data_IF_563921803995
#
_entry.id   IF_563921803995
#
_cell.length_a   1.000
_cell.length_b   1.000
_cell.length_c   1.000
_cell.angle_alpha   90.00
_cell.angle_beta   90.00
_cell.angle_gamma   90.00
#
_symmetry.space_group_name_H-M   'P 1'
#
loop_
_entity.id
_entity.type
_entity.pdbx_description
1 polymer ?
#
# COMPACT_ATOMS: atom_id res chain seq x y z
N UNK A 1 26.69 59.40 -72.80
CA UNK A 1 26.31 57.40 -72.37
C UNK A 1 26.83 57.30 -71.50
N UNK A 2 26.01 56.74 -70.30
CA UNK A 2 26.55 56.64 -68.75
C UNK A 2 26.23 55.27 -68.38
N UNK A 3 27.49 54.07 -68.17
CA UNK A 3 27.01 53.01 -67.93
C UNK A 3 26.41 52.95 -66.28
N UNK A 4 25.32 52.16 -65.65
CA UNK A 4 25.16 52.03 -64.49
C UNK A 4 25.89 50.09 -64.40
N UNK A 5 26.66 50.08 -63.21
CA UNK A 5 27.21 49.44 -63.11
C UNK A 5 26.03 48.84 -61.84
N UNK A 6 25.48 47.55 -61.66
CA UNK A 6 24.78 46.77 -60.74
C UNK A 6 25.66 45.78 -59.90
N UNK A 7 25.63 45.88 -59.15
CA UNK A 7 26.10 45.50 -57.64
C UNK A 7 25.49 44.46 -57.31
N UNK A 8 25.60 43.16 -57.22
CA UNK A 8 24.68 42.14 -56.60
C UNK A 8 25.44 41.91 -55.24
N UNK A 9 24.84 41.83 -54.27
CA UNK A 9 25.10 41.41 -52.75
C UNK A 9 24.50 40.10 -52.67
N UNK A 10 25.84 39.28 -52.42
CA UNK A 10 25.14 37.67 -51.89
C UNK A 10 24.42 37.58 -50.72
N UNK A 11 23.58 37.39 -49.92
CA UNK A 11 23.42 37.30 -48.56
C UNK A 11 23.80 35.57 -48.60
N UNK A 12 24.38 35.25 -47.72
CA UNK A 12 24.78 34.28 -46.99
C UNK A 12 23.72 33.89 -45.49
N UNK A 13 22.87 33.17 -46.01
CA UNK A 13 21.83 32.95 -44.93
C UNK A 13 22.70 31.66 -44.11
N UNK A 14 23.33 31.77 -42.65
CA UNK A 14 23.93 30.81 -41.81
C UNK A 14 22.44 30.37 -41.25
N UNK A 15 21.98 28.80 -41.75
CA UNK A 15 21.25 28.24 -40.70
C UNK A 15 21.96 27.82 -39.28
N UNK A 16 21.56 28.58 -38.49
CA UNK A 16 21.76 28.05 -36.74
C UNK A 16 20.75 26.71 -36.34
N UNK A 17 21.71 25.77 -36.89
CA UNK A 17 21.35 24.07 -36.07
C UNK A 17 21.31 24.42 -34.74
N UNK A 18 19.79 24.20 -34.28
CA UNK A 18 19.69 24.15 -32.97
C UNK A 18 19.22 22.46 -32.72
N UNK A 19 20.71 21.89 -32.19
CA UNK A 19 20.79 20.80 -31.81
C UNK A 19 19.62 20.32 -30.24
N UNK A 20 18.28 19.99 -30.05
CA UNK A 20 17.75 19.90 -29.03
C UNK A 20 17.60 18.42 -28.48
N UNK A 21 18.83 18.63 -27.50
CA UNK A 21 19.25 17.04 -27.00
C UNK A 21 17.78 16.85 -26.10
N UNK A 22 17.25 15.72 -26.67
CA UNK A 22 15.95 15.25 -26.14
C UNK A 22 16.65 14.44 -25.12
N UNK A 23 16.56 14.48 -23.32
CA UNK A 23 16.90 13.79 -22.89
C UNK A 23 15.81 12.93 -22.48
N UNK A 24 16.35 11.60 -23.11
CA UNK A 24 15.29 10.81 -22.94
C UNK A 24 14.84 10.13 -21.50
N UNK A 25 14.00 10.49 -20.85
CA UNK A 25 13.53 10.19 -19.60
C UNK A 25 13.46 8.55 -19.82
N UNK A 26 14.51 8.13 -18.77
CA UNK A 26 14.50 6.40 -18.92
C UNK A 26 13.02 5.84 -17.98
N UNK A 27 12.25 5.19 -19.10
CA UNK A 27 11.16 4.88 -18.52
C UNK A 27 11.50 4.41 -17.51
N UNK A 28 10.39 4.76 -15.93
CA UNK A 28 10.64 4.20 -14.71
C UNK A 28 9.70 2.64 -14.93
N UNK A 29 10.92 1.82 -14.07
CA UNK A 29 10.58 0.46 -14.57
C UNK A 29 8.90 0.37 -13.33
N UNK A 30 7.74 -0.03 -14.27
CA UNK A 30 6.25 0.11 -14.08
C UNK A 30 6.59 -2.03 -13.29
N UNK A 31 6.50 -2.16 -11.99
CA UNK A 31 6.69 -3.74 -11.43
C UNK A 31 4.49 -3.48 -10.87
N UNK A 32 4.43 -4.95 -11.15
CA UNK A 32 3.67 -5.37 -10.39
C UNK A 32 3.95 -6.14 -8.64
N UNK A 33 2.98 -5.05 -8.15
CA UNK A 33 2.92 -5.43 -6.81
C UNK A 33 3.10 -6.91 -6.11
N UNK A 34 3.13 -7.48 -4.86
CA UNK A 34 2.68 -8.39 -4.39
C UNK A 34 1.72 -8.59 -3.84
N UNK A 35 1.06 -9.93 -4.04
CA UNK A 35 -0.49 -9.68 -3.39
C UNK A 35 -0.75 -9.54 -1.51
N UNK A 36 -1.68 -8.81 -1.23
CA UNK A 36 -1.82 -8.56 0.50
C UNK A 36 -3.28 -9.16 0.39
N UNK A 37 -3.34 -10.01 1.73
CA UNK A 37 -4.95 -10.33 1.98
C UNK A 37 -5.68 -9.42 2.79
N UNK A 38 -6.67 -9.22 1.94
CA UNK A 38 -7.74 -8.36 2.97
C UNK A 38 -8.78 -8.51 3.80
N UNK A 39 -8.64 -9.94 3.77
CA UNK A 39 -9.01 -10.83 4.91
C UNK A 39 -8.50 -11.77 5.14
N UNK A 40 -8.38 -11.69 6.19
CA UNK A 40 -7.04 -12.94 6.76
C UNK A 40 -7.75 -13.76 7.51
N UNK A 41 -9.08 -14.22 7.22
CA UNK A 41 -9.52 -15.87 7.64
C UNK A 41 -10.26 -15.89 9.32
N UNK A 42 -9.12 -14.39 9.81
CA UNK A 42 -9.28 -14.85 11.44
C UNK A 42 -10.40 -13.30 12.14
N UNK A 43 -10.35 -12.36 11.37
CA UNK A 43 -10.82 -11.72 12.13
C UNK A 43 -11.50 -10.48 10.62
N UNK A 44 -12.33 -9.30 11.40
CA UNK A 44 -12.66 -8.05 10.50
C UNK A 44 -11.46 -7.09 11.15
N UNK A 45 -10.30 -6.98 11.60
CA UNK A 45 -9.46 -6.11 11.47
C UNK A 45 -8.89 -5.34 10.20
N UNK A 46 -8.75 -4.32 10.13
CA UNK A 46 -8.60 -3.32 9.32
C UNK A 46 -9.92 -3.27 8.23
N UNK A 47 -11.13 -3.31 9.20
CA UNK A 47 -12.36 -2.78 8.34
C UNK A 47 -13.59 -1.98 9.26
N UNK A 48 -14.37 -1.42 8.61
CA UNK A 48 -14.87 -0.78 9.54
C UNK A 48 -16.54 -1.16 9.49
N UNK A 49 -17.49 -1.55 9.92
CA UNK A 49 -18.87 -2.18 9.54
C UNK A 49 -19.88 -0.48 9.73
N UNK A 50 -20.42 -0.33 8.88
CA UNK A 50 -21.32 0.62 8.58
C UNK A 50 -23.01 -0.08 8.11
N UNK A 51 -24.12 0.20 8.97
CA UNK A 51 -25.28 0.04 9.30
C UNK A 51 -25.82 -0.87 10.03
N UNK A 52 -26.69 -1.79 10.24
CA UNK A 52 -26.86 -2.79 11.12
C UNK A 52 -26.65 -4.45 10.52
N UNK A 53 -25.90 -4.50 9.76
CA UNK A 53 -25.29 -5.83 9.13
C UNK A 53 -24.45 -6.12 9.80
N UNK A 54 -24.35 -7.35 10.40
CA UNK A 54 -23.47 -7.86 11.77
C UNK A 54 -22.40 -8.68 10.97
N UNK A 55 -21.31 -8.95 10.66
CA UNK A 55 -20.27 -9.62 10.31
C UNK A 55 -19.37 -9.76 11.42
N UNK A 56 -19.49 -11.77 11.02
CA UNK A 56 -18.60 -12.08 12.05
C UNK A 56 -17.76 -13.08 11.31
N UNK A 57 -16.76 -13.91 11.72
CA UNK A 57 -15.99 -14.87 11.38
C UNK A 57 -15.98 -16.17 11.98
N UNK A 58 -16.69 -17.29 10.29
CA UNK A 58 -16.89 -18.86 10.98
C UNK A 58 -15.84 -19.73 10.30
N UNK A 59 -15.25 -20.41 10.66
CA UNK A 59 -14.70 -21.27 10.06
C UNK A 59 -13.56 -21.11 8.53
N UNK A 60 -13.01 -19.65 9.04
CA UNK A 60 -12.20 -18.85 8.14
C UNK A 60 -13.12 -18.37 6.69
N UNK A 61 -14.47 -18.16 6.72
CA UNK A 61 -15.25 -17.67 6.35
C UNK A 61 -15.70 -15.95 7.15
N UNK A 62 -15.58 -14.98 6.49
CA UNK A 62 -16.62 -13.65 6.61
C UNK A 62 -17.87 -13.62 6.39
N UNK A 63 -18.74 -13.89 7.28
CA UNK A 63 -20.42 -14.11 7.24
C UNK A 63 -20.88 -13.10 7.66
N UNK A 64 -21.71 -12.53 6.49
CA UNK A 64 -23.39 -11.97 7.32
C UNK A 64 -24.55 -12.54 6.76
N UNK A 65 -25.65 -12.37 7.93
CA UNK A 65 -26.61 -13.63 7.90
C UNK A 65 -27.84 -12.43 8.68
N UNK A 66 -27.17 -11.44 9.35
CA UNK A 66 -28.47 -10.37 10.36
C UNK A 66 -28.30 -9.27 9.63
N UNK A 67 -29.14 -8.49 10.16
CA UNK A 67 -29.56 -6.95 9.68
C UNK A 67 -30.40 -7.26 8.75
N UNK A 68 -30.77 -5.31 8.52
CA UNK A 68 -31.36 -5.29 7.51
C UNK A 68 -30.96 -4.80 6.27
N UNK A 69 -29.27 -4.15 6.16
CA UNK A 69 -28.57 -4.06 5.50
C UNK A 69 -27.53 -2.73 5.89
N UNK A 70 -26.41 -2.85 5.50
CA UNK A 70 -25.02 -2.23 5.87
C UNK A 70 -23.66 -2.76 4.36
N UNK A 71 -23.06 -1.43 5.45
CA UNK A 71 -21.18 -2.18 4.76
C UNK A 71 -20.51 -2.96 5.40
N UNK A 72 -19.15 -3.53 5.10
CA UNK A 72 -18.29 -3.39 5.56
C UNK A 72 -16.80 -3.25 4.92
N UNK A 73 -16.16 -2.07 5.35
CA UNK A 73 -15.37 -1.45 4.34
C UNK A 73 -14.00 -1.65 4.93
N UNK A 74 -13.21 -1.56 3.72
CA UNK A 74 -11.51 -1.58 4.54
C UNK A 74 -11.12 -0.22 4.71
N UNK A 75 -10.47 -0.18 6.03
CA UNK A 75 -10.12 0.94 6.64
C UNK A 75 -8.84 1.50 5.60
N UNK A 76 -7.81 0.63 4.60
CA UNK A 76 -6.95 1.08 3.61
C UNK A 76 -7.81 1.69 2.38
N UNK A 77 -7.22 2.17 1.71
CA UNK A 77 -8.03 2.82 0.29
C UNK A 77 -6.89 2.26 -0.68
N UNK A 78 -6.96 1.82 -1.73
CA UNK A 78 -6.31 1.43 -2.82
C UNK A 78 -6.48 1.99 -4.27
N UNK A 79 -5.22 2.00 -5.18
CA UNK A 79 -5.85 3.10 -6.23
C UNK A 79 -5.76 2.24 -7.19
N UNK A 80 -4.68 1.50 -8.42
CA UNK A 80 -4.36 0.88 -9.31
C UNK A 80 -4.20 -0.62 -8.47
N UNK A 81 -4.89 -1.44 -8.77
CA UNK A 81 -4.56 -2.58 -8.20
C UNK A 81 -5.45 -4.19 -9.34
N UNK A 82 -5.30 -5.16 -8.97
CA UNK A 82 -5.48 -6.26 -9.27
C UNK A 82 -6.03 -7.31 -8.19
N UNK A 83 -7.29 -7.57 -7.92
CA UNK A 83 -8.05 -8.48 -6.67
C UNK A 83 -8.84 -9.81 -7.25
N UNK A 84 -8.48 -10.62 -6.45
CA UNK A 84 -9.54 -11.53 -6.41
C UNK A 84 -9.57 -12.11 -5.15
N UNK A 85 -11.60 -12.47 -5.28
CA UNK A 85 -12.34 -12.41 -4.31
C UNK A 85 -12.87 -13.93 -4.55
N UNK A 86 -13.25 -14.49 -3.26
CA UNK A 86 -14.22 -15.40 -3.41
C UNK A 86 -15.75 -15.39 -2.46
N UNK A 87 -16.57 -15.40 -3.06
CA UNK A 87 -17.88 -14.69 -2.85
C UNK A 87 -19.23 -15.30 -2.99
N UNK A 88 -20.07 -15.61 -2.07
CA UNK A 88 -21.13 -16.69 -2.11
C UNK A 88 -22.72 -15.60 -1.47
N UNK A 89 -23.51 -15.71 -2.27
CA UNK A 89 -25.14 -15.00 -1.70
C UNK A 89 -26.03 -15.61 -1.88
N UNK A 90 -26.47 -16.04 -0.72
CA UNK A 90 -27.78 -17.06 -0.55
C UNK A 90 -29.18 -15.90 -1.38
N UNK A 91 -30.19 -16.38 -1.38
CA UNK A 91 -31.40 -15.88 -1.44
C UNK A 91 -32.07 -15.68 -0.26
N UNK A 92 -32.91 -14.21 -0.48
CA UNK A 92 -33.33 -13.20 0.34
C UNK A 92 -33.09 -11.79 0.32
N UNK A 93 -31.91 -11.64 -0.44
CA UNK A 93 -31.36 -9.92 -0.66
C UNK A 93 -30.43 -10.26 -1.32
N UNK A 94 -29.59 -8.79 -1.29
CA UNK A 94 -28.11 -8.95 -2.09
C UNK A 94 -26.75 -8.82 -1.51
N UNK A 95 -26.06 -9.50 -1.96
CA UNK A 95 -24.49 -8.96 -1.69
C UNK A 95 -23.56 -8.44 -2.52
N UNK A 96 -22.86 -7.53 -2.52
CA UNK A 96 -22.03 -7.07 -3.51
C UNK A 96 -20.66 -7.01 -3.25
N UNK A 97 -19.75 -6.76 -3.66
CA UNK A 97 -18.13 -6.54 -3.57
C UNK A 97 -18.15 -4.71 -4.51
N UNK A 98 -18.22 -3.70 -3.73
CA UNK A 98 -17.71 -2.77 -4.17
C UNK A 98 -16.14 -2.54 -4.56
N UNK A 99 -15.74 -1.70 -5.01
CA UNK A 99 -14.14 -1.18 -5.65
C UNK A 99 -13.83 -0.14 -5.58
N UNK A 100 -13.34 0.42 -4.76
CA UNK A 100 -12.83 1.98 -4.63
C UNK A 100 -13.87 3.11 -4.22
N UNK A 101 -14.79 2.17 -3.08
CA UNK A 101 -16.34 3.14 -2.83
C UNK A 101 -15.68 4.14 -1.61
N UNK A 102 -16.52 4.84 -1.11
CA UNK A 102 -16.24 6.01 -0.29
C UNK A 102 -16.12 5.25 0.79
N UNK A 103 -15.41 5.76 2.12
CA UNK A 103 -15.45 5.08 3.33
C UNK A 103 -16.71 5.60 4.09
N UNK A 104 -17.79 6.32 3.98
CA UNK A 104 -18.69 6.35 4.81
C UNK A 104 -20.36 5.02 4.47
N UNK A 105 -19.30 3.66 3.81
CA UNK A 105 -20.44 2.64 3.87
C UNK A 105 -21.72 3.10 3.48
N UNK A 106 -21.90 3.97 2.39
CA UNK A 106 -22.97 4.41 1.71
C UNK A 106 -22.81 3.31 -0.01
N UNK A 107 -23.49 3.18 -0.47
CA UNK A 107 -23.69 2.31 -1.85
C UNK A 107 -22.65 3.58 -2.70
N UNK A 108 -21.62 3.16 -3.64
CA UNK A 108 -20.27 3.49 -3.95
C UNK A 108 -19.31 2.99 -4.66
N UNK A 109 -18.85 3.73 -5.63
CA UNK A 109 -17.68 2.87 -6.59
C UNK A 109 -18.35 2.19 -7.58
N UNK A 110 -17.54 1.28 -7.91
CA UNK A 110 -18.01 0.15 -9.29
C UNK A 110 -18.20 -1.41 -8.04
N UNK A 111 -19.62 -1.37 -8.52
CA UNK A 111 -20.40 -2.42 -8.01
C UNK A 111 -20.31 -3.34 -8.33
N UNK A 112 -19.55 -5.10 -8.02
CA UNK A 112 -20.04 -6.01 -8.46
C UNK A 112 -20.94 -6.98 -7.68
N UNK A 113 -22.19 -7.05 -8.20
CA UNK A 113 -23.51 -7.30 -8.05
C UNK A 113 -23.64 -8.87 -7.97
N UNK A 114 -23.51 -9.62 -6.62
CA UNK A 114 -23.43 -11.01 -6.96
C UNK A 114 -25.16 -11.75 -6.82
N UNK A 115 -25.59 -12.46 -8.22
CA UNK A 115 -27.27 -12.90 -7.51
C UNK A 115 -26.88 -13.89 -6.88
N UNK A 116 -28.11 -14.59 -6.72
CA UNK A 116 -28.19 -15.76 -4.87
C UNK A 116 -28.11 -16.82 -6.37
N UNK A 117 -27.31 -17.49 -5.44
CA UNK A 117 -26.66 -18.97 -6.41
C UNK A 117 -27.68 -19.58 -6.02
N UNK A 118 -28.01 -20.75 -7.34
CA UNK A 118 -28.68 -21.98 -7.10
C UNK A 118 -28.13 -22.73 -6.30
N UNK A 119 -26.63 -23.29 -6.54
CA UNK A 119 -26.04 -24.24 -5.87
C UNK A 119 -25.22 -24.39 -4.50
N UNK A 120 -25.13 -23.12 -4.18
CA UNK A 120 -24.15 -22.83 -2.98
C UNK A 120 -23.27 -22.45 -2.84
N UNK A 121 -22.65 -22.33 -4.40
CA UNK A 121 -21.82 -22.31 -4.41
C UNK A 121 -20.80 -20.95 -4.58
N UNK A 122 -19.70 -20.85 -4.11
CA UNK A 122 -18.45 -19.67 -4.43
C UNK A 122 -18.19 -19.24 -5.79
N UNK A 123 -18.44 -18.15 -5.94
CA UNK A 123 -18.07 -17.08 -6.87
C UNK A 123 -16.97 -16.64 -7.11
N UNK A 124 -16.31 -16.80 -7.72
CA UNK A 124 -14.89 -16.45 -7.90
C UNK A 124 -14.30 -14.97 -9.00
N UNK A 125 -14.37 -14.06 -8.22
CA UNK A 125 -14.02 -12.64 -9.02
C UNK A 125 -12.78 -12.50 -8.77
N UNK A 126 -12.82 -12.01 -10.32
CA UNK A 126 -11.14 -10.95 -10.17
C UNK A 126 -11.52 -9.73 -11.18
N UNK A 127 -10.60 -8.77 -10.62
CA UNK A 127 -10.68 -7.76 -10.91
C UNK A 127 -9.31 -7.44 -11.60
N UNK A 128 -9.37 -5.95 -12.90
CA UNK A 128 -8.36 -5.38 -12.87
C UNK A 128 -8.61 -4.02 -12.95
N UNK A 129 -7.87 -2.60 -11.78
CA UNK A 129 -8.25 -1.22 -11.97
C UNK A 129 -7.11 -0.64 -11.84
N UNK A 130 -6.88 0.13 -13.01
CA UNK A 130 -5.93 0.74 -13.65
C UNK A 130 -6.19 2.22 -14.02
N UNK A 131 -5.92 3.56 -13.28
CA UNK A 131 -6.69 4.64 -13.61
C UNK A 131 -7.83 4.70 -13.44
N UNK A 132 -8.38 5.48 -15.04
CA UNK A 132 -10.10 5.49 -15.10
C UNK A 132 -10.45 3.88 -15.29
N UNK A 133 -9.72 3.19 -15.77
CA UNK A 133 -10.55 1.73 -16.69
C UNK A 133 -10.84 0.77 -15.05
N UNK A 134 -11.93 -0.28 -15.27
CA UNK A 134 -12.15 -1.29 -14.19
C UNK A 134 -12.33 -2.19 -15.12
N UNK A 135 -11.92 -3.83 -14.91
CA UNK A 135 -12.61 -4.80 -15.56
C UNK A 135 -12.48 -5.70 -14.74
N UNK A 136 -13.77 -6.61 -14.53
CA UNK A 136 -13.70 -7.48 -13.59
C UNK A 136 -14.57 -8.78 -14.29
N UNK A 137 -14.38 -9.76 -13.85
CA UNK A 137 -15.23 -10.96 -14.02
C UNK A 137 -16.07 -12.03 -13.04
N UNK A 138 -16.46 -12.61 -13.34
CA UNK A 138 -17.67 -13.41 -11.93
C UNK A 138 -17.42 -15.35 -12.89
N UNK A 139 -17.00 -15.79 -12.55
CA UNK A 139 -16.47 -17.04 -12.61
C UNK A 139 -16.49 -17.06 -14.10
N UNK A 140 -15.19 -16.13 -14.22
CA UNK A 140 -14.52 -16.02 -15.97
C UNK A 140 -15.64 -15.59 -16.99
N UNK A 141 -16.64 -14.98 -16.83
CA UNK A 141 -17.44 -14.27 -17.51
C UNK A 141 -17.73 -12.69 -17.24
N UNK A 142 -17.17 -11.61 -18.27
CA UNK A 142 -17.16 -10.52 -17.84
C UNK A 142 -18.53 -9.73 -17.35
N UNK A 143 -18.17 -9.10 -16.41
CA UNK A 143 -19.49 -8.05 -15.78
C UNK A 143 -19.19 -6.65 -16.27
N UNK A 144 -20.29 -5.73 -16.43
CA UNK A 144 -20.09 -4.22 -16.43
C UNK A 144 -20.18 -3.49 -15.37
N UNK A 145 -19.05 -3.03 -15.13
CA UNK A 145 -19.00 -2.09 -13.59
C UNK A 145 -18.61 -0.12 -14.08
N UNK A 146 -19.38 0.30 -13.66
CA UNK A 146 -19.44 1.87 -13.58
C UNK A 146 -17.87 2.23 -13.50
N UNK A 147 -17.27 3.01 -13.80
CA UNK A 147 -16.10 3.76 -13.52
C UNK A 147 -15.85 4.65 -12.40
N UNK A 148 -15.08 4.24 -11.81
CA UNK A 148 -14.97 4.68 -9.97
C UNK A 148 -14.43 5.89 -9.65
N UNK A 149 -14.21 6.35 -8.75
CA UNK A 149 -13.19 6.90 -8.33
C UNK A 149 -11.79 6.52 -8.90
N UNK A 150 -10.23 7.28 -8.81
CA UNK A 150 -9.62 6.92 -9.33
C UNK A 150 -9.02 6.30 -7.73
N UNK A 151 -9.22 6.41 -6.71
CA UNK A 151 -8.34 5.59 -5.35
C UNK A 151 -10.34 5.64 -4.54
N UNK A 152 -10.10 4.41 -3.55
CA UNK A 152 -11.05 4.47 -2.42
C UNK A 152 -11.33 3.13 -2.08
N UNK A 153 -11.67 2.70 -1.20
CA UNK A 153 -12.05 1.25 -0.37
C UNK A 153 -12.78 0.41 -0.81
N UNK A 154 -11.88 -1.23 -0.52
CA UNK A 154 -12.98 -1.92 -0.89
C UNK A 154 -14.03 -2.30 -0.01
N UNK A 155 -15.54 -2.71 -0.49
CA UNK A 155 -16.26 -2.88 0.64
C UNK A 155 -17.21 -3.57 0.15
N UNK A 156 -17.59 -4.82 1.30
CA UNK A 156 -19.01 -5.59 0.89
C UNK A 156 -20.19 -4.90 1.58
N UNK A 157 -21.16 -5.00 1.05
CA UNK A 157 -22.49 -5.03 0.92
C UNK A 157 -23.25 -6.06 1.24
N UNK A 158 -24.77 -5.95 2.10
CA UNK A 158 -25.13 -6.76 2.22
C UNK A 158 -26.75 -5.94 2.34
N UNK A 159 -27.80 -6.69 1.73
CA UNK A 159 -29.11 -6.25 2.00
C UNK A 159 -30.19 -6.83 1.79
N UNK A 160 -31.16 -6.96 2.77
CA UNK A 160 -31.93 -7.90 3.09
C UNK A 160 -33.16 -7.24 2.47
N UNK A 161 -33.83 -8.26 1.86
CA UNK A 161 -35.34 -7.83 1.30
C UNK A 161 -36.48 -8.07 2.26
N UNK A 162 -37.39 -6.71 2.08
CA UNK A 162 -38.31 -6.85 3.33
C UNK A 162 -39.41 -8.15 2.86
N UNK A 163 -39.57 -8.47 1.75
CA UNK A 163 -40.56 -9.60 1.66
C UNK A 163 -39.89 -10.56 2.05
N UNK A 164 -38.63 -10.89 1.78
CA UNK A 164 -38.48 -12.67 2.47
C UNK A 164 -38.29 -13.03 3.50
N UNK A 165 -39.11 -14.03 4.39
CA UNK A 165 -39.09 -14.59 5.24
C UNK A 165 -37.88 -15.21 5.88
N UNK A 166 -37.07 -15.07 5.04
CA UNK A 166 -35.23 -15.64 5.12
C UNK A 166 -34.61 -14.79 4.82
N UNK A 167 -33.77 -14.20 5.65
CA UNK A 167 -32.09 -13.46 5.38
C UNK A 167 -31.52 -13.70 4.73
N UNK A 168 -30.89 -13.35 3.67
CA UNK A 168 -30.12 -13.67 2.54
C UNK A 168 -28.38 -14.00 3.88
N UNK A 169 -27.43 -14.78 3.36
CA UNK A 169 -26.29 -14.94 3.63
C UNK A 169 -25.67 -14.51 2.70
N UNK A 170 -24.47 -13.93 3.15
CA UNK A 170 -23.84 -13.18 2.28
C UNK A 170 -22.16 -13.62 2.94
N UNK A 171 -21.42 -14.35 2.68
CA UNK A 171 -20.25 -15.15 2.47
C UNK A 171 -18.73 -15.04 1.79
N UNK A 172 -18.03 -14.72 2.42
CA UNK A 172 -16.48 -14.01 1.83
C UNK A 172 -15.57 -15.09 2.42
N UNK A 173 -15.10 -16.08 1.51
CA UNK A 173 -13.60 -16.76 2.27
C UNK A 173 -12.21 -16.38 1.61
N UNK A 174 -12.24 -15.50 0.68
CA UNK A 174 -10.90 -15.19 0.04
C UNK A 174 -10.84 -13.75 -0.35
N UNK A 175 -10.33 -13.17 0.14
CA UNK A 175 -9.89 -11.79 -0.77
C UNK A 175 -8.35 -11.06 -0.61
N UNK A 176 -7.73 -11.20 -1.80
CA UNK A 176 -6.73 -10.38 -2.29
C UNK A 176 -6.56 -9.12 -2.83
N UNK A 177 -5.69 -8.85 -2.69
CA UNK A 177 -4.95 -7.67 -3.87
C UNK A 177 -3.66 -7.14 -4.21
N UNK A 178 -3.37 -6.70 -5.22
CA UNK A 178 -2.12 -6.78 -5.36
C UNK A 178 -2.21 -5.26 -5.93
N UNK A 179 -1.17 -4.27 -5.74
CA UNK A 179 -0.95 -3.10 -6.37
C UNK A 179 -0.47 -3.05 -7.51
N UNK A 180 -0.57 -2.26 -8.91
CA UNK A 180 -0.21 -2.46 -10.34
C UNK A 180 0.29 -1.18 -10.02
N UNK A 181 1.04 -1.09 -11.42
CA UNK A 181 1.74 0.57 -11.69
C UNK A 181 2.47 0.89 -10.59
N UNK A 182 3.76 0.58 -9.79
CA UNK A 182 4.73 0.73 -9.00
C UNK A 182 5.52 0.92 -9.76
N UNK A 183 6.25 2.42 -9.06
CA UNK A 183 7.57 3.06 -9.35
C UNK A 183 8.71 2.20 -8.53
N UNK A 184 9.74 1.71 -8.99
CA UNK A 184 10.75 1.82 -8.18
C UNK A 184 12.05 3.04 -7.27
N UNK A 185 12.23 2.88 -6.16
CA UNK A 185 12.75 3.70 -5.93
C UNK A 185 14.19 3.23 -5.37
N UNK A 186 14.64 1.98 -5.46
CA UNK A 186 16.09 1.32 -5.89
C UNK A 186 16.12 1.11 -7.16
N UNK A 187 17.52 1.29 -7.95
CA UNK A 187 17.63 0.95 -9.18
C UNK A 187 18.40 -0.55 -8.72
N UNK A 188 18.42 -1.04 -7.73
CA UNK A 188 19.65 -2.29 -7.33
C UNK A 188 21.14 -2.11 -7.56
N UNK A 189 21.36 -1.00 -8.01
CA UNK A 189 22.79 -0.94 -8.08
C UNK A 189 23.74 -0.56 -7.72
N UNK A 190 23.13 1.44 -7.25
CA UNK A 190 23.88 2.04 -6.18
C UNK A 190 22.75 2.78 -5.53
N UNK A 191 23.69 3.54 -4.77
CA UNK A 191 22.69 4.73 -3.84
C UNK A 191 21.84 5.67 -4.51
N UNK A 192 21.88 6.25 -6.02
CA UNK A 192 21.25 7.16 -6.78
C UNK A 192 19.75 7.36 -6.30
N UNK A 193 19.64 8.64 -5.55
CA UNK A 193 17.89 8.73 -5.24
C UNK A 193 17.67 8.70 -4.09
N UNK A 194 19.02 8.34 -3.08
CA UNK A 194 19.48 8.33 -1.79
C UNK A 194 20.12 8.86 -1.42
N UNK A 195 19.75 9.65 -0.36
CA UNK A 195 20.54 10.46 1.02
C UNK A 195 21.55 10.34 2.34
N UNK A 196 22.03 10.15 2.17
CA UNK A 196 22.54 9.32 3.32
C UNK A 196 22.63 10.63 4.49
N UNK A 197 22.21 10.33 5.53
CA UNK A 197 21.78 11.06 6.82
C UNK A 197 23.72 11.61 7.41
N UNK A 198 24.30 12.50 7.47
CA UNK A 198 25.62 12.90 7.97
C UNK A 198 25.60 12.29 9.16
N UNK A 199 27.00 12.66 9.51
CA UNK A 199 27.05 12.65 11.32
C UNK A 199 27.23 11.58 12.25
N UNK A 200 26.43 10.12 11.41
CA UNK A 200 26.33 9.14 11.88
C UNK A 200 26.95 7.65 11.72
N UNK A 201 26.84 6.40 12.36
CA UNK A 201 28.01 5.75 12.55
C UNK A 201 27.19 4.54 11.77
N UNK A 202 25.97 4.42 11.19
CA UNK A 202 25.39 3.22 10.40
C UNK A 202 26.70 3.25 8.85
N UNK A 203 26.82 2.23 7.95
CA UNK A 203 27.13 2.19 6.40
C UNK A 203 26.20 1.52 5.64
N UNK A 204 25.87 2.29 4.80
CA UNK A 204 25.45 1.82 4.00
C UNK A 204 26.20 1.63 2.80
N UNK A 205 25.89 0.45 1.93
CA UNK A 205 26.20 0.04 0.58
C UNK A 205 25.45 -0.89 -0.08
N UNK A 206 25.41 -1.01 -1.42
CA UNK A 206 24.72 -2.26 -2.42
C UNK A 206 25.57 -3.22 -2.22
N UNK A 207 24.90 -4.20 -2.20
CA UNK A 207 24.96 -5.88 -2.04
C UNK A 207 24.33 -6.65 -2.26
N UNK A 208 24.69 -7.70 -3.50
CA UNK A 208 23.66 -8.02 -4.42
C UNK A 208 22.52 -8.03 -4.92
N UNK A 209 22.28 -6.50 -4.70
CA UNK A 209 21.36 -5.93 -5.41
C UNK A 209 20.22 -5.37 -4.33
N UNK A 210 20.67 -5.40 -3.38
CA UNK A 210 20.34 -4.87 -1.95
C UNK A 210 21.11 -3.90 -1.14
N UNK A 211 20.16 -2.85 -0.61
CA UNK A 211 20.84 -2.05 0.28
C UNK A 211 20.80 -2.41 1.66
N UNK A 212 22.22 -2.66 1.75
CA UNK A 212 22.63 -3.00 3.07
C UNK A 212 23.18 -2.37 4.05
N UNK A 213 23.00 -2.18 5.54
CA UNK A 213 23.04 -1.22 6.66
C UNK A 213 23.33 -2.09 7.80
N UNK A 214 24.96 -1.73 7.59
CA UNK A 214 25.20 -2.45 8.79
C UNK A 214 25.96 -0.64 10.25
N UNK A 215 25.43 -1.67 11.66
CA UNK A 215 25.96 -0.61 12.20
C UNK A 215 24.91 0.31 12.49
N UNK A 216 25.35 1.08 13.58
CA UNK A 216 24.20 2.32 13.82
C UNK A 216 24.86 3.22 15.01
N UNK A 217 23.90 4.27 14.95
CA UNK A 217 22.71 4.83 14.81
C UNK A 217 23.15 5.56 13.42
N UNK A 218 21.88 5.43 12.14
CA UNK A 218 21.74 6.04 11.55
C UNK A 218 20.90 5.87 10.49
N UNK A 219 20.48 6.73 9.47
CA UNK A 219 19.47 6.56 8.35
C UNK A 219 20.21 7.03 6.77
N UNK A 220 19.21 6.33 6.29
CA UNK A 220 19.52 6.66 4.44
C UNK A 220 18.01 6.76 4.28
N UNK A 221 17.59 8.33 3.28
CA UNK A 221 16.19 8.55 2.80
C UNK A 221 16.52 8.63 1.40
N UNK A 222 14.72 8.67 1.28
CA UNK A 222 14.86 9.15 -0.74
C UNK A 222 14.93 10.56 -0.45
N UNK A 223 15.40 10.88 -1.49
CA UNK A 223 14.98 12.51 -2.22
C UNK A 223 13.80 13.08 -2.63
N UNK A 224 13.52 12.11 -2.97
CA UNK A 224 11.68 12.45 -3.10
C UNK A 224 10.84 12.18 -1.83
N UNK A 225 10.16 13.03 -1.93
CA UNK A 225 9.05 13.13 -0.86
C UNK A 225 7.59 12.71 -1.39
N UNK A 226 7.02 11.73 -0.28
CA UNK A 226 5.84 11.23 -0.52
C UNK A 226 4.87 11.47 0.86
N UNK A 227 3.28 12.08 0.38
CA UNK A 227 2.86 12.11 1.41
C UNK A 227 1.74 10.44 1.42
N UNK A 228 0.90 10.76 0.66
CA UNK A 228 0.16 9.57 0.56
C UNK A 228 0.53 8.17 -0.55
N UNK A 229 0.27 7.20 0.10
CA UNK A 229 0.90 6.21 -1.06
C UNK A 229 0.91 4.84 -0.49
N UNK A 230 0.88 3.38 -1.35
CA UNK A 230 1.64 2.20 -1.24
C UNK A 230 2.43 2.00 -1.31
N UNK A 231 3.54 1.36 -0.47
CA UNK A 231 4.82 1.40 -0.86
C UNK A 231 5.25 -0.14 -0.26
N UNK A 232 5.98 -1.29 -1.31
CA UNK A 232 6.17 -2.20 -1.07
C UNK A 232 7.90 -2.44 -0.51
N UNK A 233 8.58 -2.94 -0.41
CA UNK A 233 9.72 -3.30 0.35
C UNK A 233 10.15 -4.53 0.94
N UNK A 234 11.34 -5.37 0.36
CA UNK A 234 11.85 -6.45 0.70
C UNK A 234 12.43 -6.55 1.88
N UNK A 235 12.43 -7.20 3.02
CA UNK A 235 13.52 -6.84 4.03
C UNK A 235 14.19 -7.80 4.69
N UNK A 236 15.43 -7.91 4.70
CA UNK A 236 16.17 -9.17 5.53
C UNK A 236 16.58 -8.95 6.58
N UNK A 237 16.10 -9.63 7.48
CA UNK A 237 17.88 -9.92 8.81
C UNK A 237 19.21 -10.86 8.78
N UNK A 238 19.67 -9.82 9.17
CA UNK A 238 21.18 -11.04 8.59
C UNK A 238 21.82 -11.26 9.80
N UNK A 239 21.09 -11.27 10.84
CA UNK A 239 21.02 -11.85 12.87
C UNK A 239 19.73 -11.72 13.32
N UNK A 240 19.89 -12.35 14.72
CA UNK A 240 18.63 -12.81 15.33
C UNK A 240 18.18 -11.39 15.90
N UNK A 241 17.17 -11.04 15.71
CA UNK A 241 16.38 -10.23 16.25
C UNK A 241 16.83 -8.72 16.40
N UNK A 242 17.59 -8.39 15.20
CA UNK A 242 17.82 -7.27 15.10
C UNK A 242 17.26 -5.56 14.70
N UNK A 243 17.28 -5.07 15.30
CA UNK A 243 16.04 -3.43 14.84
C UNK A 243 16.55 -2.20 14.15
N UNK A 244 15.64 -2.36 13.46
CA UNK A 244 15.34 -1.31 12.28
C UNK A 244 14.32 -0.85 11.75
N UNK A 245 13.99 -0.18 11.25
CA UNK A 245 13.01 0.81 10.60
C UNK A 245 12.74 0.84 9.59
N UNK A 246 11.25 1.34 8.84
CA UNK A 246 11.01 1.75 7.67
C UNK A 246 10.13 3.55 7.94
N UNK A 247 11.00 4.66 7.86
CA UNK A 247 10.74 5.20 8.26
C UNK A 247 9.59 6.51 7.15
N UNK A 248 8.45 7.22 7.15
CA UNK A 248 8.44 7.73 6.32
C UNK A 248 7.22 9.05 6.98
N UNK A 249 7.02 9.89 5.78
CA UNK A 249 7.00 11.42 6.26
C UNK A 249 7.60 11.63 7.66
N UNK A 250 8.87 11.84 7.19
CA UNK A 250 9.98 12.42 7.79
C UNK A 250 10.49 13.94 7.04
N UNK A 251 10.54 14.99 7.55
CA UNK A 251 10.94 16.01 7.15
C UNK A 251 12.38 15.63 6.38
N UNK A 252 12.85 15.84 4.92
CA UNK A 252 14.09 15.86 4.61
C UNK A 252 14.88 16.25 5.46
N UNK A 253 16.30 15.39 5.49
CA UNK A 253 17.47 15.44 5.92
C UNK A 253 17.42 15.77 7.61
N UNK A 254 16.04 14.99 8.45
CA UNK A 254 15.94 14.89 9.48
C UNK A 254 16.08 13.54 9.95
N UNK A 255 16.96 13.14 11.52
CA UNK A 255 17.03 12.40 11.81
C UNK A 255 15.99 11.61 12.60
N UNK A 256 15.42 10.48 12.79
CA UNK A 256 14.64 9.91 14.11
C UNK A 256 13.05 10.62 13.79
N UNK A 257 12.49 11.56 12.70
CA UNK A 257 10.93 12.36 12.29
C UNK A 257 9.93 11.26 11.81
N UNK A 258 8.84 11.59 11.42
CA UNK A 258 7.68 11.37 10.91
C UNK A 258 7.58 9.97 11.73
N UNK A 259 6.74 9.00 10.84
CA UNK A 259 6.49 7.39 11.64
C UNK A 259 7.27 6.53 10.99
N UNK A 260 7.19 5.66 12.28
CA UNK A 260 8.07 4.39 11.62
C UNK A 260 7.33 2.89 11.81
N UNK A 261 7.46 2.52 10.77
CA UNK A 261 7.35 0.59 10.70
C UNK A 261 8.29 0.14 11.19
N UNK A 262 7.96 -0.37 12.26
CA UNK A 262 9.16 -0.81 12.91
C UNK A 262 9.67 -2.28 12.25
N UNK A 263 11.06 -3.09 12.56
CA UNK A 263 11.26 -4.56 12.05
C UNK A 263 12.05 -4.59 13.26
N UNK A 264 11.26 -5.84 14.14
CA UNK A 264 11.68 -6.55 14.97
C UNK A 264 11.50 -7.55 15.10
N UNK A 265 11.73 -9.04 14.68
CA UNK A 265 11.25 -10.43 14.55
C UNK A 265 11.52 -11.11 15.83
N UNK A 266 10.96 -10.70 16.49
CA UNK A 266 11.24 -11.11 18.31
C UNK A 266 10.06 -10.47 18.52
N UNK A 267 9.72 -12.11 19.92
CA UNK A 267 8.63 -12.40 20.34
C UNK A 267 8.67 -13.03 21.45
N UNK A 268 7.66 -12.68 22.83
CA UNK A 268 7.82 -13.08 23.95
C UNK A 268 6.83 -14.98 24.31
N UNK A 269 7.87 -15.59 24.79
CA UNK A 269 7.41 -16.90 24.86
C UNK A 269 6.86 -17.83 24.12
N UNK A 270 7.36 -17.98 22.95
CA UNK A 270 7.05 -18.84 21.86
C UNK A 270 5.84 -18.19 20.97
N UNK A 271 5.31 -17.18 21.84
CA UNK A 271 4.10 -16.77 21.29
C UNK A 271 3.90 -15.73 20.11
N UNK A 272 4.14 -15.77 19.17
CA UNK A 272 4.02 -14.89 17.98
C UNK A 272 3.10 -13.56 18.09
N UNK A 273 2.04 -13.55 18.48
CA UNK A 273 0.92 -12.71 19.13
C UNK A 273 1.46 -11.69 20.22
N UNK A 274 2.84 -11.62 20.53
CA UNK A 274 3.55 -11.39 21.99
C UNK A 274 4.19 -10.28 21.66
N UNK A 275 4.74 -9.43 20.20
CA UNK A 275 5.78 -8.75 20.00
C UNK A 275 6.71 -8.01 21.01
N UNK A 276 7.76 -8.33 20.84
CA UNK A 276 8.83 -7.28 21.18
C UNK A 276 8.71 -6.04 20.62
N UNK A 277 9.26 -4.71 21.70
CA UNK A 277 9.42 -3.77 20.99
C UNK A 277 8.59 -3.15 19.73
N UNK A 278 7.39 -3.14 19.56
CA UNK A 278 6.09 -3.30 18.48
C UNK A 278 6.26 -4.09 17.42
N UNK A 279 7.37 -5.18 16.95
CA UNK A 279 7.66 -6.37 16.27
C UNK A 279 7.20 -5.74 15.33
N UNK A 280 7.62 -6.31 13.91
CA UNK A 280 8.23 -6.08 12.78
C UNK A 280 6.83 -5.97 11.81
N UNK A 281 6.32 -4.73 11.66
CA UNK A 281 5.05 -3.98 11.07
C UNK A 281 4.67 -2.94 12.10
N UNK A 282 4.76 -3.14 13.35
CA UNK A 282 3.98 -2.09 14.43
C UNK A 282 4.26 -0.88 14.18
N UNK A 283 3.39 -0.14 14.50
CA UNK A 283 4.12 1.81 14.15
C UNK A 283 4.33 1.98 15.48
N UNK A 284 5.86 1.92 15.81
CA UNK A 284 6.44 2.33 16.80
C UNK A 284 5.95 3.83 17.80
N UNK A 285 5.39 3.38 18.81
CA UNK A 285 5.08 4.53 20.19
C UNK A 285 3.71 4.88 19.56
N UNK A 286 2.61 3.78 18.89
CA UNK A 286 1.73 3.81 18.16
C UNK A 286 0.88 2.51 18.46
N UNK A 287 0.78 1.29 17.46
CA UNK A 287 -0.08 0.32 17.85
C UNK A 287 1.21 -0.80 17.33
N UNK A 288 1.49 -1.91 18.37
CA UNK A 288 2.01 -2.93 18.37
C UNK A 288 1.74 -3.62 16.88
N UNK A 289 2.77 -4.60 16.06
CA UNK A 289 2.16 -5.56 15.51
C UNK A 289 1.18 -6.68 16.16
N UNK A 290 0.01 -7.36 15.32
CA UNK A 290 -1.19 -7.75 16.29
C UNK A 290 0.16 -9.32 16.40
N UNK A 291 0.67 -9.49 15.50
CA UNK A 291 1.25 -11.32 15.55
C UNK A 291 2.71 -10.48 14.54
N UNK A 292 4.11 -11.08 14.95
CA UNK A 292 5.22 -11.10 14.28
C UNK A 292 5.00 -12.46 13.11
N UNK A 293 4.95 -11.69 12.24
CA UNK A 293 5.14 -12.72 10.89
C UNK A 293 6.13 -13.76 10.26
N UNK A 294 7.49 -12.64 10.37
CA UNK A 294 8.39 -13.34 9.53
C UNK A 294 9.54 -14.13 10.83
N UNK A 295 10.69 -14.87 10.20
CA UNK A 295 11.29 -14.87 10.77
C UNK A 295 13.10 -14.04 10.47
N UNK A 296 13.71 -14.16 11.18
CA UNK A 296 15.06 -13.88 10.96
C UNK A 296 15.47 -14.57 9.73
N UNK A 297 16.91 -14.38 9.32
CA UNK A 297 17.39 -14.63 7.85
C UNK A 297 16.69 -15.11 6.65
N UNK A 298 15.40 -14.62 6.62
CA UNK A 298 14.31 -15.14 5.44
C UNK A 298 13.93 -13.59 4.71
N UNK A 299 13.73 -13.55 4.01
CA UNK A 299 13.51 -12.27 2.60
C UNK A 299 11.59 -12.46 3.29
N UNK A 300 11.29 -10.98 3.90
CA UNK A 300 9.81 -10.87 4.32
C UNK A 300 9.73 -9.63 3.37
N UNK A 301 8.67 -9.54 2.65
CA UNK A 301 7.74 -8.40 2.11
C UNK A 301 7.12 -7.76 3.25
N UNK A 302 7.26 -5.59 3.56
CA UNK A 302 6.49 -5.35 3.92
C UNK A 302 5.62 -4.40 3.02
N UNK A 303 4.11 -4.31 3.44
CA UNK A 303 3.58 -3.27 2.49
C UNK A 303 3.05 -1.95 3.33
N UNK A 304 3.26 -1.15 3.19
CA UNK A 304 2.63 0.12 3.76
C UNK A 304 1.42 0.97 3.22
N UNK A 305 0.50 1.20 3.44
CA UNK A 305 -0.19 2.24 2.99
C UNK A 305 -0.35 3.11 4.28
N UNK A 306 -0.28 4.30 3.26
CA UNK A 306 -0.46 5.85 4.20
C UNK A 306 -1.24 6.66 3.44
N UNK A 307 -2.83 6.76 3.70
CA UNK A 307 -3.62 7.73 3.27
C UNK A 307 -4.50 8.71 4.53
N UNK A 308 -4.26 9.77 4.01
CA UNK A 308 -4.60 10.61 4.52
C UNK A 308 -3.84 10.47 6.48
N UNK A 309 -4.85 10.58 6.96
CA UNK A 309 -4.41 9.89 8.80
C UNK A 309 -5.22 8.61 8.82
N UNK A 310 -4.34 7.89 7.47
CA UNK A 310 -4.85 6.85 7.98
C UNK A 310 -3.54 5.35 7.41
N UNK A 311 -3.15 4.90 8.28
CA UNK A 311 -1.91 4.06 7.93
C UNK A 311 -1.97 2.74 8.62
N UNK A 312 -1.60 1.45 7.22
CA UNK A 312 -1.91 0.15 7.50
C UNK A 312 -0.51 -0.33 7.07
N UNK A 313 0.04 -1.66 7.92
CA UNK A 313 0.77 -2.40 8.05
C UNK A 313 0.47 -3.73 7.38
N UNK A 314 0.79 -4.58 5.88
CA UNK A 314 1.01 -5.98 5.31
C UNK A 314 2.84 -6.61 5.85
N UNK A 315 2.79 -7.43 6.58
CA UNK A 315 4.13 -8.38 6.59
C UNK A 315 3.68 -9.66 6.07
N UNK A 316 4.49 -10.22 5.01
CA UNK A 316 4.01 -11.21 3.97
C UNK A 316 2.78 -11.23 3.64
N UNK A 317 1.73 -10.67 3.52
CA UNK A 317 0.82 -10.71 2.85
C UNK A 317 -0.50 -10.14 4.37
N UNK A 318 -0.49 -10.70 5.62
CA UNK A 318 -1.09 -10.72 6.06
C UNK A 318 -0.98 -9.33 7.14
N UNK A 319 -2.09 -8.75 7.52
CA UNK A 319 -2.30 -7.15 8.12
C UNK A 319 -1.69 -6.98 9.41
N UNK A 320 -0.76 -6.92 9.61
CA UNK A 320 -0.11 -6.67 11.11
C UNK A 320 -0.35 -5.30 11.86
N UNK A 321 -0.53 -4.29 11.82
CA UNK A 321 -1.31 -2.66 11.87
C UNK A 321 -2.20 -2.50 11.14
N UNK A 322 -3.07 -1.53 11.75
CA UNK A 322 -3.65 -0.60 11.22
C UNK A 322 -4.70 0.59 12.17
N UNK A 323 -4.03 1.59 11.94
CA UNK A 323 -4.23 2.85 12.76
C UNK A 323 -4.89 3.93 11.98
N UNK A 324 -5.57 4.67 12.42
CA UNK A 324 -5.57 6.20 12.34
C UNK A 324 -5.69 7.22 13.33
N UNK A 325 -4.76 8.26 12.73
CA UNK A 325 -4.14 9.21 13.41
C UNK A 325 -4.80 9.87 13.51
N UNK A 326 -5.63 10.28 15.03
CA UNK A 326 -6.74 11.21 15.80
C UNK A 326 -6.09 12.58 15.93
N UNK A 327 -4.80 12.18 16.45
CA UNK A 327 -4.34 13.01 17.52
C UNK A 327 -3.97 14.19 17.07
N UNK A 328 -3.89 15.73 17.74
CA UNK A 328 -3.18 17.00 17.60
C UNK A 328 -1.83 16.61 16.44
N UNK A 329 -2.20 17.89 15.36
CA UNK A 329 -1.01 17.96 14.84
C UNK A 329 0.49 18.21 15.08
N UNK A 330 1.34 17.22 15.54
CA UNK A 330 2.54 16.91 15.90
C UNK A 330 3.53 18.27 15.61
N UNK A 331 4.30 18.55 16.59
CA UNK A 331 5.18 19.47 16.88
C UNK A 331 6.54 18.73 16.34
N UNK A 332 7.14 19.45 14.97
CA UNK A 332 8.72 19.14 14.80
C UNK A 332 8.42 18.11 14.09
N UNK A 333 7.77 17.27 13.32
CA UNK A 333 6.79 16.04 12.20
C UNK A 333 7.11 15.33 13.06
N UNK A 334 7.13 14.85 14.56
CA UNK A 334 7.64 13.91 15.05
C UNK A 334 5.94 13.38 15.49
N UNK A 335 5.80 11.69 14.91
CA UNK A 335 4.71 10.95 14.41
C UNK A 335 4.47 10.53 16.06
N UNK A 336 5.28 10.07 16.77
CA UNK A 336 5.50 9.43 17.96
C UNK A 336 4.24 10.46 18.72
N UNK A 337 4.58 12.04 18.79
CA UNK A 337 3.98 13.06 19.80
C UNK A 337 2.68 13.72 19.11
N UNK A 338 2.20 13.46 17.84
CA UNK A 338 0.94 13.89 17.05
C UNK A 338 0.64 13.78 15.48
N UNK A 339 0.06 13.85 15.26
CA UNK A 339 0.11 13.54 13.51
C UNK A 339 0.49 14.65 12.54
N UNK A 340 1.28 13.76 11.37
CA UNK A 340 2.39 14.19 10.62
C UNK A 340 1.68 14.14 9.15
N UNK A 341 1.17 15.53 8.76
CA UNK A 341 0.01 15.61 7.29
C UNK A 341 1.45 15.11 6.11
N UNK A 342 2.34 16.36 6.50
CA UNK A 342 3.52 16.53 5.35
C UNK A 342 3.67 15.51 4.56
N UNK A 343 4.14 15.82 3.15
CA UNK A 343 4.99 15.47 2.68
C UNK A 343 5.97 14.72 3.46
N UNK A 344 6.87 13.94 3.38
CA UNK A 344 8.23 13.60 3.64
C UNK A 344 8.70 12.52 2.65
N UNK A 345 10.14 12.12 3.16
CA UNK A 345 10.93 10.90 3.21
C UNK A 345 10.63 9.76 3.28
N UNK A 346 11.10 8.88 2.83
CA UNK A 346 11.03 7.03 3.03
C UNK A 346 12.37 6.79 3.72
N UNK A 347 12.50 6.40 4.77
CA UNK A 347 14.14 6.23 5.69
C UNK A 347 14.28 5.09 5.93
N UNK A 348 15.35 4.15 5.84
CA UNK A 348 15.60 2.62 5.97
C UNK A 348 16.55 3.49 7.19
N UNK A 349 16.73 2.75 8.41
CA UNK A 349 17.61 2.79 9.29
C UNK A 349 18.22 1.76 10.04
N UNK A 350 19.61 1.89 10.50
CA UNK A 350 20.62 1.89 11.01
C UNK A 350 20.33 2.04 12.77
N UNK A 351 19.58 0.77 13.41
CA UNK A 351 19.57 1.48 14.75
C UNK A 351 20.52 1.45 15.86
N UNK A 352 21.29 0.45 15.88
CA UNK A 352 22.32 0.28 16.98
C UNK A 352 23.40 -0.53 16.50
N UNK A 353 24.61 -0.81 16.93
CA UNK A 353 25.82 -1.02 16.67
C UNK A 353 25.76 -2.75 16.05
N UNK A 354 24.43 -3.62 16.51
CA UNK A 354 24.50 -4.85 16.20
C UNK A 354 24.07 -4.72 14.64
N UNK A 355 22.69 -3.88 14.12
CA UNK A 355 22.19 -3.80 12.56
C UNK A 355 23.16 -4.38 11.50
N UNK A 356 22.50 -4.97 11.00
CA UNK A 356 22.55 -5.64 9.36
C UNK A 356 21.54 -6.49 9.14
N UNK A 357 20.82 -5.18 8.05
CA UNK A 357 19.52 -5.60 7.56
C UNK A 357 20.19 -5.54 6.36
N UNK A 358 19.25 -5.99 5.48
CA UNK A 358 19.23 -5.59 3.77
C UNK A 358 17.56 -5.64 3.01
N UNK A 359 17.62 -4.55 2.54
CA UNK A 359 16.33 -4.11 1.67
C UNK A 359 16.66 -3.88 0.39
N UNK A 360 15.66 -4.68 -0.09
CA UNK A 360 15.19 -4.84 -1.93
C UNK A 360 14.09 -4.40 -2.43
N UNK A 361 13.60 -4.45 -3.82
CA UNK A 361 12.53 -4.40 -4.32
C UNK A 361 11.43 -3.10 -3.86
N UNK A 362 11.94 -2.03 -3.55
CA UNK A 362 11.93 -0.93 -2.93
C UNK A 362 10.62 -0.20 -3.95
N UNK A 363 9.44 -0.34 -4.09
CA UNK A 363 8.33 0.11 -4.83
C UNK A 363 7.78 1.13 -4.53
N UNK A 364 7.06 2.03 -4.59
CA UNK A 364 5.65 2.92 -4.30
C UNK A 364 4.98 3.40 -5.56
N UNK A 365 3.61 3.02 -5.42
CA UNK A 365 2.29 3.74 -5.70
C UNK A 365 2.19 5.24 -4.97
N UNK A 366 2.69 6.35 -5.39
CA UNK A 366 2.09 7.59 -5.01
C UNK A 366 0.73 7.53 -5.03
N UNK A 367 -0.25 7.69 -4.41
CA UNK A 367 -1.72 8.05 -4.26
C UNK A 367 -1.75 9.75 -4.46
N UNK A 368 -3.21 10.32 -5.27
CA UNK A 368 -3.08 11.28 -4.83
C UNK A 368 -3.24 12.50 -3.70
N UNK A 369 -2.60 13.63 -3.42
CA UNK A 369 -2.39 14.48 -2.41
C UNK A 369 -4.25 14.86 -2.47
#
# INVERSE_FOLDING_TARGET
MFTIGIVRRTLCAGAVVVLATLTAASAQDVSEGTWINLFDGESTYGWTAFGDAAWTVRDGTLVCDTGSGGALVTNASFMDFELTAQMKVSRGGTGALALRAPFEGHPGGGMIVLPAGKDNAFSTIQVKATGGTVTATVNGQPVEISAPAQIGHIALYYQRYHRDKKAPVVELKELKLRPLGMTSLFNGKDLTGWYIIPDRKSVFSVVDGAINIKDGNGQIETEATFRNFLLQIDVFSNGDHLNSGVFFRTPPKQFWLGYESQVRNEWLKDDRSKPVDYGTGGLYGLVPARKVVPSDREWFTKTIVCNGNHMAVWVNGYLVSDFFDTRPPAQNSDGKNGYVDAAGTINLQGHDPTTDLSFKNIHIQQYPN
#
